data_IF_934106769641
#
_entry.id   IF_934106769641
#
_cell.length_a   1.000
_cell.length_b   1.000
_cell.length_c   1.000
_cell.angle_alpha   90.00
_cell.angle_beta   90.00
_cell.angle_gamma   90.00
#
_symmetry.space_group_name_H-M   'P 1'
#
loop_
_entity.id
_entity.type
_entity.pdbx_description
1 polymer ?
#
# COMPACT_ATOMS: atom_id res chain seq x y z
N UNK A 1 -38.85 -19.27 -36.45
CA UNK A 1 -37.40 -19.79 -37.25
C UNK A 1 -37.48 -20.58 -35.84
N UNK A 2 -37.12 -21.31 -35.56
CA UNK A 2 -36.50 -22.75 -34.07
C UNK A 2 -35.11 -22.43 -34.39
N UNK A 3 -34.33 -21.96 -33.22
CA UNK A 3 -33.08 -22.41 -33.27
C UNK A 3 -32.25 -23.78 -32.97
N UNK A 4 -31.53 -23.97 -33.43
CA UNK A 4 -31.29 -25.93 -33.18
C UNK A 4 -30.89 -25.67 -31.66
N UNK A 5 -30.82 -26.97 -31.03
CA UNK A 5 -30.34 -27.06 -29.83
C UNK A 5 -28.66 -26.64 -29.76
N UNK A 6 -27.62 -27.28 -30.85
CA UNK A 6 -26.23 -26.80 -31.02
C UNK A 6 -26.41 -25.31 -31.10
N UNK A 7 -27.06 -24.71 -32.13
CA UNK A 7 -27.25 -23.16 -31.59
C UNK A 7 -27.25 -22.32 -30.34
N UNK A 8 -27.99 -23.11 -29.66
CA UNK A 8 -28.88 -22.65 -27.89
C UNK A 8 -27.28 -22.94 -27.29
N UNK A 9 -26.96 -24.11 -26.90
CA UNK A 9 -25.98 -24.42 -27.03
C UNK A 9 -24.55 -23.42 -26.72
N UNK A 10 -24.21 -22.86 -28.00
CA UNK A 10 -23.14 -22.39 -28.19
C UNK A 10 -23.49 -21.11 -27.82
N UNK A 11 -25.17 -20.11 -27.83
CA UNK A 11 -24.81 -19.10 -27.20
C UNK A 11 -24.57 -18.92 -25.66
N UNK A 12 -25.23 -20.32 -24.92
CA UNK A 12 -25.23 -20.02 -24.08
C UNK A 12 -23.15 -20.29 -23.46
N UNK A 13 -22.76 -21.09 -24.12
CA UNK A 13 -21.33 -20.87 -23.85
C UNK A 13 -20.75 -19.50 -24.41
N UNK A 14 -20.96 -18.92 -25.14
CA UNK A 14 -20.31 -17.82 -25.78
C UNK A 14 -20.68 -16.75 -24.54
N UNK A 15 -21.94 -16.67 -24.09
CA UNK A 15 -22.81 -15.51 -22.86
C UNK A 15 -21.15 -16.07 -21.36
N UNK A 16 -21.35 -17.23 -21.34
CA UNK A 16 -21.01 -17.80 -20.08
C UNK A 16 -18.95 -16.94 -20.28
N UNK A 17 -18.63 -17.31 -21.40
CA UNK A 17 -16.83 -16.77 -21.96
C UNK A 17 -17.05 -15.64 -21.52
N UNK A 18 -17.87 -14.87 -21.72
CA UNK A 18 -17.87 -13.51 -21.63
C UNK A 18 -18.29 -12.82 -20.48
N UNK A 19 -18.87 -13.44 -19.77
CA UNK A 19 -19.10 -13.38 -18.16
C UNK A 19 -17.77 -13.70 -17.42
N UNK A 20 -17.28 -14.87 -17.91
CA UNK A 20 -15.77 -14.98 -17.13
C UNK A 20 -15.12 -14.21 -17.33
N UNK A 21 -14.95 -13.81 -19.03
CA UNK A 21 -13.84 -12.86 -19.26
C UNK A 21 -14.06 -11.13 -18.42
N UNK A 22 -15.12 -10.63 -18.44
CA UNK A 22 -15.26 -9.57 -17.79
C UNK A 22 -15.13 -9.91 -16.28
N UNK A 23 -15.53 -10.55 -15.56
CA UNK A 23 -15.40 -11.19 -14.04
C UNK A 23 -13.66 -10.88 -13.82
N UNK A 24 -12.95 -11.81 -14.78
CA UNK A 24 -11.36 -11.48 -14.68
C UNK A 24 -10.62 -10.19 -14.70
N UNK A 25 -10.92 -9.47 -15.62
CA UNK A 25 -11.08 -8.29 -16.14
C UNK A 25 -11.18 -7.11 -15.10
N UNK A 26 -12.23 -7.26 -14.09
CA UNK A 26 -12.70 -6.61 -13.27
C UNK A 26 -11.98 -6.65 -12.28
N UNK A 27 -11.95 -8.45 -12.06
CA UNK A 27 -10.65 -8.86 -10.78
C UNK A 27 -9.55 -8.37 -10.85
N UNK A 28 -8.91 -8.25 -12.25
CA UNK A 28 -7.31 -7.90 -12.45
C UNK A 28 -7.74 -6.12 -12.22
N UNK A 29 -8.11 -5.84 -13.08
CA UNK A 29 -8.63 -3.96 -12.32
C UNK A 29 -8.31 -3.98 -10.80
N UNK A 30 -9.30 -4.75 -10.40
CA UNK A 30 -9.40 -3.82 -9.02
C UNK A 30 -8.03 -4.97 -8.44
N UNK A 31 -7.46 -5.59 -8.44
CA UNK A 31 -6.11 -6.47 -7.95
C UNK A 31 -4.99 -5.55 -7.69
N UNK A 32 -5.06 -4.75 -9.56
CA UNK A 32 -3.85 -3.37 -9.82
C UNK A 32 -4.06 -2.40 -9.50
N UNK A 33 -5.09 -2.17 -8.80
CA UNK A 33 -5.47 -0.86 -8.68
C UNK A 33 -4.40 -0.30 -7.70
N UNK A 34 -4.20 1.00 -8.19
CA UNK A 34 -3.03 1.88 -7.11
C UNK A 34 -3.80 2.95 -6.77
N UNK A 35 -4.05 3.42 -5.66
CA UNK A 35 -4.49 4.93 -5.21
C UNK A 35 -3.46 5.78 -5.62
N UNK A 36 -3.79 6.97 -6.70
CA UNK A 36 -3.46 8.25 -6.46
C UNK A 36 -3.63 9.35 -5.20
N UNK A 37 -2.10 9.32 -5.15
CA UNK A 37 -1.05 10.13 -3.97
C UNK A 37 -1.27 11.63 -4.36
N UNK A 38 -2.63 12.68 -3.86
CA UNK A 38 -2.71 13.62 -4.05
C UNK A 38 -1.88 14.72 -3.37
N UNK A 39 -0.74 15.00 -3.03
CA UNK A 39 -0.15 15.49 -2.44
C UNK A 39 -0.27 16.81 -1.91
N UNK A 40 -0.56 17.47 -0.68
CA UNK A 40 -1.03 18.88 -0.48
C UNK A 40 0.42 19.84 -0.55
N UNK A 41 -0.01 20.93 -1.14
CA UNK A 41 0.20 22.16 -1.39
C UNK A 41 1.49 22.28 -0.81
N UNK A 42 1.49 21.94 1.05
CA UNK A 42 2.12 22.48 2.09
C UNK A 42 3.27 21.09 2.45
N UNK A 43 3.59 20.55 1.67
CA UNK A 43 4.51 19.36 1.48
C UNK A 43 6.01 20.13 1.22
N UNK A 44 6.72 20.27 2.15
CA UNK A 44 7.98 21.04 2.20
C UNK A 44 9.11 19.77 1.00
N UNK A 45 8.69 18.65 1.33
CA UNK A 45 9.81 17.87 0.97
C UNK A 45 9.45 16.61 0.71
N UNK A 46 9.81 15.62 -0.41
CA UNK A 46 9.17 14.27 -0.81
C UNK A 46 10.71 13.17 -0.44
N UNK A 47 10.66 12.54 0.61
CA UNK A 47 11.37 11.59 0.34
C UNK A 47 11.69 9.92 0.42
N UNK A 48 12.30 9.34 0.08
CA UNK A 48 11.95 7.67 0.52
C UNK A 48 12.61 7.11 1.66
N UNK A 49 12.12 6.29 2.06
CA UNK A 49 12.26 5.69 3.28
C UNK A 49 13.68 5.05 3.46
N UNK A 50 14.58 4.78 1.86
CA UNK A 50 15.47 4.14 1.84
C UNK A 50 16.25 5.44 1.98
N UNK A 51 16.31 6.80 2.13
CA UNK A 51 17.01 7.74 2.50
C UNK A 51 17.35 7.95 4.16
N UNK A 52 16.72 6.71 5.15
CA UNK A 52 16.62 7.07 6.62
C UNK A 52 17.50 5.31 6.61
N UNK A 53 17.40 4.62 5.73
CA UNK A 53 17.86 3.08 5.59
C UNK A 53 18.31 2.07 4.58
N UNK A 54 19.37 2.08 4.25
CA UNK A 54 19.77 1.37 3.19
C UNK A 54 19.02 -0.21 3.18
N UNK A 55 18.78 -0.44 3.99
CA UNK A 55 18.18 -2.05 4.21
C UNK A 55 16.96 -2.10 3.63
N UNK A 56 15.71 -0.97 3.35
CA UNK A 56 15.07 -1.01 2.60
C UNK A 56 14.84 -0.94 1.02
N UNK A 57 16.02 -0.02 0.37
CA UNK A 57 16.51 0.22 -0.95
C UNK A 57 16.26 -0.81 -1.77
N UNK A 58 14.95 -0.28 -3.01
CA UNK A 58 15.11 -1.38 -3.79
C UNK A 58 13.79 -2.44 -3.26
N UNK A 59 13.30 -2.63 -2.21
CA UNK A 59 12.47 -3.47 -1.92
C UNK A 59 11.09 -2.75 -1.85
N UNK A 60 9.78 -3.64 -2.14
CA UNK A 60 8.70 -2.76 -2.63
C UNK A 60 8.09 -2.07 -1.26
N UNK A 61 9.07 -2.36 0.34
CA UNK A 61 8.69 -1.45 1.15
C UNK A 61 9.11 0.28 0.92
N UNK A 62 10.13 0.35 0.28
CA UNK A 62 10.95 1.48 -0.46
C UNK A 62 10.07 2.75 -0.16
N UNK A 63 8.42 2.82 0.30
CA UNK A 63 7.59 4.29 0.51
C UNK A 63 7.79 5.41 0.05
N UNK A 64 7.24 6.47 0.14
CA UNK A 64 7.68 7.64 0.14
C UNK A 64 7.39 8.25 1.42
N UNK A 65 8.14 9.34 1.75
CA UNK A 65 8.00 9.71 2.97
C UNK A 65 7.75 11.57 2.99
N UNK A 66 6.50 11.95 3.40
CA UNK A 66 6.61 13.01 2.98
C UNK A 66 6.35 14.07 3.99
N UNK A 67 7.07 15.26 4.23
CA UNK A 67 7.95 16.56 5.14
C UNK A 67 6.52 17.39 4.94
N UNK A 68 6.24 17.95 6.35
CA UNK A 68 5.54 19.59 6.24
C UNK A 68 6.43 20.07 7.36
N UNK A 69 7.39 20.79 6.48
CA UNK A 69 8.30 21.70 7.74
C UNK A 69 7.36 23.24 7.41
N UNK A 70 7.04 23.87 8.36
CA UNK A 70 6.63 24.89 8.90
C UNK A 70 7.21 26.11 8.88
N UNK A 71 9.15 25.78 8.85
CA UNK A 71 9.86 26.84 9.20
C UNK A 71 9.85 27.32 11.08
N UNK A 72 8.94 27.32 11.48
CA UNK A 72 8.84 27.73 12.75
C UNK A 72 9.26 26.65 13.69
N UNK A 73 9.81 27.08 14.92
CA UNK A 73 10.23 25.93 15.68
C UNK A 73 9.51 25.59 16.13
N UNK A 74 9.75 24.21 17.24
CA UNK A 74 8.42 23.60 17.14
C UNK A 74 8.71 21.81 17.45
N UNK A 75 7.87 21.08 18.10
CA UNK A 75 8.18 19.61 18.33
C UNK A 75 8.02 18.66 16.74
N UNK A 76 8.50 17.76 16.40
CA UNK A 76 8.26 16.88 14.99
C UNK A 76 7.50 15.46 15.68
N UNK A 77 6.39 15.45 15.25
CA UNK A 77 5.47 14.31 14.91
C UNK A 77 5.69 13.37 13.58
N UNK A 78 5.72 12.27 13.96
CA UNK A 78 5.62 11.10 13.21
C UNK A 78 4.03 10.94 12.87
N UNK A 79 3.22 10.65 11.94
CA UNK A 79 2.38 9.99 11.54
C UNK A 79 2.78 8.64 10.48
N UNK A 80 2.02 7.52 10.95
CA UNK A 80 2.44 6.33 9.64
C UNK A 80 1.11 5.59 9.53
N UNK A 81 0.48 5.13 8.28
CA UNK A 81 -0.11 4.33 8.57
C UNK A 81 0.39 3.20 7.48
N UNK A 82 -0.75 2.08 7.39
CA UNK A 82 -0.42 0.64 6.64
C UNK A 82 0.37 -0.24 7.47
N UNK A 83 0.16 -0.40 8.54
CA UNK A 83 1.25 -1.16 9.28
C UNK A 83 0.17 -2.95 8.97
N UNK A 84 -0.69 -2.45 9.03
CA UNK A 84 -1.71 -3.34 8.58
C UNK A 84 -2.90 -3.34 7.22
N UNK A 85 -2.42 -3.93 6.38
CA UNK A 85 -3.27 -3.85 5.05
C UNK A 85 -4.91 -4.47 5.45
N UNK A 86 -4.82 -5.00 6.12
CA UNK A 86 -6.06 -5.35 6.38
C UNK A 86 -7.00 -3.83 7.30
N UNK A 87 -6.84 -3.13 7.90
CA UNK A 87 -6.72 -2.09 8.37
C UNK A 87 -6.96 -0.90 7.29
N UNK A 88 -8.20 -0.88 6.97
CA UNK A 88 -7.42 0.39 5.51
C UNK A 88 -8.16 2.22 6.24
N UNK A 89 -8.56 1.98 7.22
CA UNK A 89 -8.39 3.04 8.32
C UNK A 89 -7.85 3.66 8.51
N UNK A 90 -6.22 2.96 8.57
CA UNK A 90 -5.25 3.78 8.96
C UNK A 90 -4.43 4.57 8.12
N UNK A 91 -4.78 3.61 6.87
CA UNK A 91 -3.83 3.92 5.50
C UNK A 91 -4.71 5.68 4.80
N UNK A 92 -6.44 5.05 5.08
CA UNK A 92 -6.67 6.57 4.58
C UNK A 92 -6.83 7.87 5.56
N UNK A 93 -6.60 7.66 6.77
CA UNK A 93 -6.34 8.31 7.85
C UNK A 93 -4.85 9.41 6.98
N UNK A 94 -3.74 8.22 7.29
CA UNK A 94 -2.57 9.27 6.64
C UNK A 94 -2.27 9.60 5.61
N UNK A 95 -3.13 9.11 4.65
CA UNK A 95 -3.63 9.39 3.37
C UNK A 95 -3.85 10.49 2.98
N UNK A 96 -5.14 11.17 4.13
CA UNK A 96 -5.99 12.19 4.14
C UNK A 96 -4.97 13.67 4.85
N UNK A 97 -4.16 12.88 5.74
CA UNK A 97 -2.88 13.92 6.17
C UNK A 97 -2.11 13.96 5.49
N UNK A 98 -1.40 13.49 4.44
CA UNK A 98 -0.66 13.77 3.00
C UNK A 98 -1.31 14.89 1.57
N UNK A 99 -2.68 14.94 1.96
CA UNK A 99 -3.30 15.43 0.83
C UNK A 99 -4.10 16.93 1.70
N UNK A 100 -4.45 16.76 2.85
CA UNK A 100 -4.75 18.01 3.13
C UNK A 100 -3.85 18.80 4.70
N UNK A 101 -2.77 17.92 5.27
CA UNK A 101 -2.23 18.67 6.14
C UNK A 101 -1.70 20.39 5.80
N UNK A 102 -1.93 21.00 6.95
CA UNK A 102 -0.92 22.34 6.75
C UNK A 102 -0.12 22.33 8.48
N UNK A 103 0.87 22.52 8.31
CA UNK A 103 1.68 22.67 9.64
C UNK A 103 1.78 24.44 10.13
N UNK A 104 1.43 24.83 11.17
CA UNK A 104 1.92 25.90 11.64
C UNK A 104 3.14 26.57 11.95
N UNK A 105 3.11 24.95 13.44
CA UNK A 105 4.77 25.55 13.98
C UNK A 105 5.22 24.11 14.05
N UNK A 106 6.32 23.78 14.03
CA UNK A 106 7.34 22.90 14.14
C UNK A 106 7.10 21.62 12.86
N UNK A 107 6.90 20.18 13.19
CA UNK A 107 7.58 19.50 11.78
C UNK A 107 6.43 18.58 11.41
N UNK A 108 5.52 18.22 10.63
CA UNK A 108 5.21 16.76 11.08
C UNK A 108 5.99 15.42 9.70
N UNK A 109 6.04 14.44 9.65
CA UNK A 109 6.43 13.71 9.06
C UNK A 109 5.34 12.33 8.79
N UNK A 110 4.63 12.40 7.38
CA UNK A 110 3.83 11.69 6.65
C UNK A 110 4.59 10.21 5.93
N UNK A 111 4.16 9.03 6.23
CA UNK A 111 3.98 8.11 5.99
C UNK A 111 2.79 7.37 5.28
N UNK A 112 2.37 7.52 4.26
CA UNK A 112 0.94 6.56 4.42
C UNK A 112 0.88 5.20 4.15
N UNK A 113 1.90 4.87 3.35
CA UNK A 113 1.96 3.06 3.22
C UNK A 113 2.93 2.87 3.46
N UNK A 114 3.29 2.35 4.79
CA UNK A 114 4.48 2.14 5.44
C UNK A 114 4.88 0.52 5.27
N UNK A 115 3.64 -0.17 4.91
CA UNK A 115 3.96 -1.47 4.78
C UNK A 115 3.19 -1.72 3.26
N UNK A 116 3.70 -1.74 2.21
CA UNK A 116 3.62 -1.39 0.92
C UNK A 116 3.28 -2.98 0.19
N UNK A 117 4.42 -3.82 0.56
CA UNK A 117 4.59 -5.33 0.37
C UNK A 117 3.05 -6.23 0.85
N UNK A 118 2.26 -5.82 1.73
CA UNK A 118 1.20 -6.48 2.51
C UNK A 118 0.13 -5.53 1.65
N UNK A 119 0.12 -4.43 1.58
CA UNK A 119 -1.03 -3.76 1.19
C UNK A 119 -1.27 -3.56 -0.60
N UNK A 120 0.03 -4.54 -1.56
CA UNK A 120 0.11 -4.96 -2.60
C UNK A 120 -0.78 -5.95 -2.83
N UNK A 121 -0.23 -6.91 -1.64
CA UNK A 121 -0.64 -8.51 -2.05
C UNK A 121 -1.81 -8.81 -1.20
N UNK A 122 -2.54 -7.99 -0.53
CA UNK A 122 -3.68 -8.01 0.36
C UNK A 122 -5.32 -7.08 0.23
N UNK A 123 -6.09 -7.89 0.69
CA UNK A 123 -7.41 -6.70 0.43
C UNK A 123 -8.21 -6.92 2.00
N UNK A 124 -9.29 -6.03 2.04
CA UNK A 124 -9.79 -6.54 3.22
C UNK A 124 -10.75 -7.69 3.41
N UNK A 125 -10.75 -8.74 3.88
CA UNK A 125 -10.95 -9.83 4.24
C UNK A 125 -9.78 -10.91 3.66
N UNK A 126 -8.95 -10.76 2.88
CA UNK A 126 -8.03 -11.86 2.52
C UNK A 126 -6.69 -11.43 3.43
N UNK A 127 -6.36 -13.06 3.36
CA UNK A 127 -5.21 -13.40 4.17
C UNK A 127 -4.14 -12.40 3.34
N UNK A 128 -3.19 -12.23 4.54
CA UNK A 128 -1.72 -11.56 4.18
C UNK A 128 -0.82 -12.52 3.64
N UNK A 129 -0.04 -12.25 2.50
CA UNK A 129 1.15 -13.41 2.14
C UNK A 129 2.16 -13.78 3.95
N UNK A 130 1.69 -14.76 4.08
CA UNK A 130 1.94 -15.10 5.53
C UNK A 130 3.64 -15.37 5.81
N UNK A 131 4.28 -14.90 4.76
CA UNK A 131 5.60 -15.07 5.03
C UNK A 131 6.12 -13.72 4.06
N UNK A 132 6.99 -12.82 4.42
CA UNK A 132 8.10 -12.47 3.46
C UNK A 132 9.52 -12.06 3.85
N UNK A 133 10.20 -12.44 2.88
CA UNK A 133 11.85 -12.43 3.33
C UNK A 133 12.56 -10.79 3.17
N UNK A 134 13.00 -10.24 3.88
CA UNK A 134 14.22 -9.54 3.80
C UNK A 134 15.15 -9.29 3.54
N UNK A 135 16.36 -8.93 3.42
CA UNK A 135 17.77 -9.22 3.49
C UNK A 135 18.26 -7.64 4.97
N UNK A 136 18.59 -8.11 6.08
CA UNK A 136 18.98 -7.04 6.52
C UNK A 136 20.24 -7.26 7.10
N UNK A 137 21.49 -6.20 7.48
CA UNK A 137 23.10 -6.25 8.11
C UNK A 137 23.08 -7.36 8.44
N UNK A 138 22.06 -8.39 9.18
CA UNK A 138 22.35 -9.21 10.23
C UNK A 138 21.97 -10.41 9.38
N UNK A 139 21.85 -10.42 8.35
CA UNK A 139 21.38 -11.84 7.21
C UNK A 139 20.13 -11.54 6.58
N UNK A 140 19.73 -12.49 6.24
CA UNK A 140 18.05 -12.61 5.75
C UNK A 140 17.05 -12.97 6.49
N UNK A 141 16.06 -12.46 6.65
CA UNK A 141 15.16 -12.72 8.16
C UNK A 141 13.39 -13.09 7.03
N UNK A 142 13.02 -14.00 7.55
CA UNK A 142 11.55 -14.19 7.18
C UNK A 142 10.68 -14.02 8.31
N UNK A 143 9.84 -13.14 7.68
CA UNK A 143 8.52 -12.46 9.00
C UNK A 143 7.16 -13.46 8.73
N UNK A 144 6.59 -13.48 9.59
CA UNK A 144 5.24 -14.30 9.51
C UNK A 144 3.86 -12.53 9.31
N UNK A 145 2.78 -13.07 9.09
CA UNK A 145 2.34 -12.61 9.60
C UNK A 145 2.16 -12.05 11.08
N UNK A 146 1.37 -10.89 11.36
CA UNK A 146 1.32 -10.37 13.04
C UNK A 146 2.16 -10.66 13.78
N UNK A 147 3.64 -11.21 13.14
CA UNK A 147 5.06 -10.68 13.25
C UNK A 147 5.01 -8.61 13.65
N UNK A 148 5.30 -8.31 14.52
CA UNK A 148 5.95 -7.07 15.16
C UNK A 148 6.85 -6.41 13.71
N UNK A 149 8.11 -7.39 14.14
CA UNK A 149 9.10 -7.08 13.09
C UNK A 149 8.93 -7.07 11.81
N UNK A 150 7.91 -7.37 11.40
CA UNK A 150 7.26 -7.06 10.31
C UNK A 150 7.18 -6.15 9.63
N UNK A 151 6.89 -5.04 10.59
CA UNK A 151 6.98 -3.72 10.09
C UNK A 151 8.49 -3.01 9.99
N UNK A 152 8.28 -2.32 8.81
CA UNK A 152 9.98 -1.97 8.28
C UNK A 152 10.47 -0.93 8.85
N UNK A 153 9.64 -0.28 9.78
CA UNK A 153 9.98 1.04 10.60
C UNK A 153 10.81 0.35 12.32
N UNK A 154 9.72 -0.85 12.35
CA UNK A 154 10.54 -1.43 13.86
C UNK A 154 11.79 -2.40 13.48
N UNK A 155 12.23 -3.10 12.73
CA UNK A 155 13.28 -3.48 11.84
C UNK A 155 14.43 -2.00 11.72
N UNK A 156 14.28 -1.06 10.99
CA UNK A 156 15.28 0.26 11.47
C UNK A 156 15.49 0.29 12.50
N UNK A 157 14.88 0.22 13.50
CA UNK A 157 15.03 0.98 15.00
C UNK A 157 15.54 -0.21 16.17
N UNK A 158 15.37 -1.87 15.40
CA UNK A 158 16.18 -2.97 16.50
C UNK A 158 17.22 -3.73 15.81
#
# INVERSE_FOLDING_TARGET
>A
MKMSMRSIKALILAVIFCAVGIAGYLFYEHRTYKEAVVVSPYVTEVKKLSDYSDVIKGTVNDCNVYIFDSGVEGGTMLIYGGTHAEEPACNTAALLFTENLKVTQGKVIVIDRINTSASTNTRMGEAYPRFYTIETPWGEKTFRFGDRAANPLQIMWS
#
